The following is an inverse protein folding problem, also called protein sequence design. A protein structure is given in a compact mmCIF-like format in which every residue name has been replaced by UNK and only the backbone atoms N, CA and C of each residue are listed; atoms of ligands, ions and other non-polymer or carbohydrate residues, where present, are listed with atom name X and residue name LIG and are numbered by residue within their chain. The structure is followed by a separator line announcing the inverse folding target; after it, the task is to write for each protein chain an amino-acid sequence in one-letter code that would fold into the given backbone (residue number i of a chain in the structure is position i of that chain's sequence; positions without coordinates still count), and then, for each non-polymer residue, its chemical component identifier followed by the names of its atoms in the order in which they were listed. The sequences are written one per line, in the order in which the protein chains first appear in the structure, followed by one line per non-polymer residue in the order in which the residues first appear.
data_IF_716974844024
#
_entry.id   IF_716974844024
#
_cell.length_a   1.000
_cell.length_b   1.000
_cell.length_c   1.000
_cell.angle_alpha   90.00
_cell.angle_beta   90.00
_cell.angle_gamma   90.00
#
_symmetry.space_group_name_H-M   'P 1'
#
loop_
_entity.id
_entity.type
_entity.pdbx_description
1 polymer ?
#
# COMPACT_ATOMS: atom_id res chain seq x y z
N UNK A 1 -51.02 66.96 32.82
CA UNK A 1 -49.75 66.24 33.42
C UNK A 1 -49.89 65.44 32.33
N UNK A 2 -48.55 65.45 31.65
CA UNK A 2 -48.16 63.72 31.00
C UNK A 2 -47.30 62.88 31.26
N UNK A 3 -47.05 62.02 31.49
CA UNK A 3 -46.56 61.30 32.18
C UNK A 3 -45.02 60.72 31.02
N UNK A 4 -44.12 61.00 30.75
CA UNK A 4 -42.81 60.66 30.40
C UNK A 4 -42.76 59.30 30.85
N UNK A 5 -43.11 57.90 29.86
CA UNK A 5 -42.09 56.66 30.01
C UNK A 5 -41.23 56.99 29.48
N UNK A 6 -39.75 56.41 29.89
CA UNK A 6 -38.39 56.39 30.18
C UNK A 6 -38.52 55.07 29.57
N UNK A 7 -38.31 54.64 28.20
CA UNK A 7 -38.06 53.24 27.53
C UNK A 7 -36.55 53.12 27.97
N UNK A 8 -35.53 52.00 28.94
CA UNK A 8 -34.55 51.28 28.94
C UNK A 8 -33.93 50.96 27.77
N UNK A 9 -33.40 50.74 26.72
CA UNK A 9 -32.72 50.57 25.60
C UNK A 9 -31.89 49.31 26.69
N UNK A 10 -31.83 48.29 26.44
CA UNK A 10 -30.61 47.34 27.13
C UNK A 10 -29.96 46.84 26.10
N UNK A 11 -28.82 47.60 26.11
CA UNK A 11 -27.76 47.31 24.86
C UNK A 11 -26.91 45.78 25.57
N UNK A 12 -27.89 44.78 24.61
CA UNK A 12 -27.19 43.42 24.05
C UNK A 12 -25.79 43.50 23.40
N UNK A 13 -24.81 43.59 24.31
CA UNK A 13 -23.47 43.23 23.77
C UNK A 13 -23.42 41.91 23.07
N UNK A 14 -23.80 41.62 21.78
CA UNK A 14 -22.88 40.95 21.08
C UNK A 14 -21.78 40.23 21.33
N UNK A 15 -21.27 39.41 22.40
CA UNK A 15 -19.96 38.98 21.93
C UNK A 15 -19.67 38.25 20.62
N UNK A 16 -18.77 38.82 19.82
CA UNK A 16 -18.49 38.14 18.77
C UNK A 16 -17.17 37.31 19.14
N UNK A 17 -17.84 35.55 19.25
CA UNK A 17 -16.63 35.06 19.51
C UNK A 17 -15.95 35.05 18.14
N UNK A 18 -15.07 35.28 17.95
CA UNK A 18 -13.80 35.31 16.88
C UNK A 18 -13.75 34.02 17.02
N UNK A 19 -14.60 33.00 15.60
CA UNK A 19 -14.07 32.27 15.25
C UNK A 19 -12.54 32.17 14.55
N UNK A 20 -11.64 31.48 15.05
CA UNK A 20 -10.02 32.27 14.32
C UNK A 20 -10.63 31.43 13.01
N UNK A 21 -10.58 32.37 12.76
CA UNK A 21 -9.85 32.08 10.59
C UNK A 21 -9.08 30.57 10.32
N UNK A 22 -9.53 29.37 10.29
CA UNK A 22 -8.74 28.67 9.66
C UNK A 22 -7.52 29.03 8.75
N UNK A 23 -6.18 28.69 8.98
CA UNK A 23 -5.28 29.35 8.00
C UNK A 23 -5.04 27.92 6.71
N UNK A 24 -5.97 28.55 5.83
CA UNK A 24 -6.49 27.57 4.79
C UNK A 24 -5.00 27.98 4.03
N UNK A 25 -3.83 28.15 4.34
CA UNK A 25 -2.49 27.67 3.88
C UNK A 25 -1.91 26.87 4.09
N UNK A 26 -2.44 26.66 5.40
CA UNK A 26 -1.34 25.60 6.46
C UNK A 26 -2.46 24.42 6.15
N UNK A 27 -4.02 24.16 5.84
CA UNK A 27 -4.21 23.42 5.63
C UNK A 27 -4.33 22.20 4.00
N UNK A 28 -4.06 23.54 3.17
CA UNK A 28 -3.46 22.88 2.13
C UNK A 28 -2.10 22.38 1.63
N UNK A 29 -1.10 22.93 2.61
CA UNK A 29 0.21 22.91 2.33
C UNK A 29 1.17 21.52 2.39
N UNK A 30 0.11 20.45 3.03
CA UNK A 30 0.78 19.22 2.60
C UNK A 30 0.20 18.52 1.61
N UNK A 31 -0.70 19.02 0.95
CA UNK A 31 -1.36 18.64 -0.36
C UNK A 31 -0.62 18.94 -1.70
N UNK A 32 -0.54 20.71 -1.27
CA UNK A 32 0.58 21.07 -2.51
C UNK A 32 1.71 20.10 -2.58
N UNK A 33 2.40 20.17 -1.37
CA UNK A 33 3.65 19.41 -1.31
C UNK A 33 3.57 17.53 -2.02
N UNK A 34 2.65 16.95 -1.64
CA UNK A 34 2.54 16.06 -2.18
C UNK A 34 2.20 16.07 -3.76
N UNK A 35 1.40 17.39 -4.32
CA UNK A 35 1.39 16.78 -5.73
C UNK A 35 2.61 17.54 -6.62
N UNK A 36 3.19 18.17 -5.98
CA UNK A 36 4.64 18.99 -5.81
C UNK A 36 5.52 17.33 -6.44
N UNK A 37 5.73 16.61 -5.26
CA UNK A 37 6.23 15.30 -5.36
C UNK A 37 5.87 14.06 -5.89
N UNK A 38 4.62 14.43 -6.57
CA UNK A 38 4.05 13.19 -7.52
C UNK A 38 4.32 13.71 -8.33
N UNK A 39 4.61 15.06 -8.88
CA UNK A 39 5.36 15.89 -10.25
C UNK A 39 6.78 15.22 -10.04
N UNK A 40 7.75 15.40 -9.69
CA UNK A 40 8.83 15.23 -9.02
C UNK A 40 9.36 13.74 -9.50
N UNK A 41 8.12 12.79 -8.97
CA UNK A 41 8.15 11.06 -9.70
C UNK A 41 7.93 11.14 -10.81
N UNK A 42 6.94 11.76 -11.53
CA UNK A 42 7.04 12.05 -12.92
C UNK A 42 8.11 11.76 -13.54
N UNK A 43 8.82 12.96 -13.42
CA UNK A 43 10.24 13.43 -13.92
C UNK A 43 11.13 12.81 -13.75
N UNK A 44 11.17 11.87 -12.94
CA UNK A 44 12.33 10.76 -12.55
C UNK A 44 13.38 11.59 -11.25
N UNK A 45 12.62 12.46 -10.59
CA UNK A 45 13.09 13.52 -9.74
C UNK A 45 13.25 12.58 -8.37
N UNK A 46 13.16 11.43 -7.76
CA UNK A 46 13.14 10.79 -6.70
C UNK A 46 13.26 11.40 -5.32
N UNK A 47 14.58 12.20 -5.23
CA UNK A 47 15.13 12.41 -4.52
C UNK A 47 14.52 13.59 -3.78
N UNK A 48 13.95 14.49 -4.71
CA UNK A 48 13.13 15.65 -4.83
C UNK A 48 12.03 15.35 -3.43
N UNK A 49 11.02 14.36 -4.45
CA UNK A 49 9.93 13.90 -4.41
C UNK A 49 10.11 13.06 -2.61
N UNK A 50 10.91 12.45 -2.21
CA UNK A 50 11.36 12.29 -0.74
C UNK A 50 11.51 12.98 -0.19
N UNK A 51 12.11 13.68 -0.29
CA UNK A 51 11.79 15.69 0.66
C UNK A 51 10.73 16.43 0.89
N UNK A 52 10.12 16.54 -0.33
CA UNK A 52 8.69 16.97 0.19
C UNK A 52 7.42 16.19 0.98
N UNK A 53 7.44 14.65 0.20
CA UNK A 53 7.04 13.83 1.17
C UNK A 53 7.59 13.72 2.54
N UNK A 54 8.10 13.73 2.94
CA UNK A 54 8.49 13.71 4.37
C UNK A 54 7.89 15.11 5.31
N UNK A 55 8.45 16.27 4.52
CA UNK A 55 7.90 17.71 4.54
C UNK A 55 5.99 17.23 4.86
N UNK A 56 5.16 16.74 3.87
CA UNK A 56 4.16 16.45 3.63
C UNK A 56 3.80 15.78 4.65
N UNK A 57 4.08 14.73 5.12
CA UNK A 57 4.01 13.95 5.93
C UNK A 57 4.12 14.43 7.55
N UNK A 58 5.31 15.39 7.64
CA UNK A 58 5.44 16.14 9.09
C UNK A 58 4.25 17.30 9.15
N UNK A 59 3.63 17.55 8.40
CA UNK A 59 2.62 18.77 8.20
C UNK A 59 0.91 18.09 8.45
N UNK A 60 0.85 16.84 7.75
CA UNK A 60 -0.04 15.91 7.83
C UNK A 60 -0.16 14.18 8.15
N UNK A 61 0.39 13.54 8.64
CA UNK A 61 0.71 12.32 8.77
C UNK A 61 -0.50 11.22 8.56
N UNK A 62 -1.92 12.08 8.34
CA UNK A 62 -3.29 11.42 8.06
C UNK A 62 -3.22 11.51 6.30
N UNK A 63 -2.55 12.29 6.01
CA UNK A 63 -2.50 12.07 4.15
C UNK A 63 -2.12 11.02 3.42
N UNK A 64 -3.37 9.59 3.38
CA UNK A 64 -2.99 8.75 2.69
C UNK A 64 -1.79 8.02 1.63
N UNK A 65 -2.18 9.10 1.03
CA UNK A 65 -1.31 9.21 0.03
C UNK A 65 -0.23 9.50 -0.30
N UNK A 66 0.69 9.90 0.64
CA UNK A 66 2.07 10.44 0.95
C UNK A 66 2.74 9.10 1.12
N UNK A 67 2.02 8.09 1.76
CA UNK A 67 2.88 6.75 1.66
C UNK A 67 3.07 5.75 0.65
N UNK A 68 2.05 6.04 -0.33
CA UNK A 68 2.24 5.08 -1.66
C UNK A 68 3.49 5.50 -2.74
N UNK A 69 3.10 6.86 -2.30
CA UNK A 69 4.33 8.08 -2.93
C UNK A 69 5.52 7.85 -2.27
N UNK A 70 5.84 7.46 -1.17
CA UNK A 70 7.11 7.34 -0.34
C UNK A 70 7.59 6.25 -1.02
N UNK A 71 6.52 4.62 -1.06
CA UNK A 71 6.76 4.00 -1.38
C UNK A 71 7.36 3.62 -2.61
N UNK A 72 7.10 4.56 -3.17
CA UNK A 72 7.60 4.94 -5.04
C UNK A 72 8.85 5.55 -4.91
N UNK A 73 9.01 6.85 -4.55
CA UNK A 73 10.13 7.27 -3.95
C UNK A 73 11.51 6.67 -3.65
N UNK A 74 11.17 6.10 -2.09
CA UNK A 74 12.28 5.63 -1.39
C UNK A 74 12.89 4.27 -1.96
N UNK A 75 11.80 3.34 -2.84
CA UNK A 75 12.38 2.29 -4.08
C UNK A 75 13.13 2.63 -4.64
N UNK A 76 13.00 3.80 -5.87
CA UNK A 76 13.58 4.17 -6.70
C UNK A 76 14.93 4.85 -5.67
N UNK A 77 15.37 5.04 -4.92
CA UNK A 77 16.29 6.03 -4.36
C UNK A 77 17.19 5.15 -3.14
N UNK A 78 16.64 3.83 -3.11
CA UNK A 78 16.76 2.89 -2.29
C UNK A 78 17.15 3.02 -0.81
N UNK A 79 16.01 3.83 -0.31
CA UNK A 79 15.96 4.87 1.12
C UNK A 79 15.18 3.47 1.86
N UNK A 80 15.69 2.10 1.97
CA UNK A 80 14.43 1.33 2.08
C UNK A 80 14.32 1.28 3.72
N UNK A 81 15.15 2.15 4.54
CA UNK A 81 15.05 1.76 5.92
C UNK A 81 14.42 3.19 6.38
N UNK A 82 14.30 4.19 5.54
CA UNK A 82 13.37 4.98 5.92
C UNK A 82 12.12 5.04 5.65
N UNK A 83 11.90 4.30 4.59
CA UNK A 83 10.27 3.71 3.99
C UNK A 83 9.63 2.74 4.70
N UNK A 84 10.73 2.38 5.47
CA UNK A 84 10.08 1.09 6.57
C UNK A 84 9.55 1.89 7.75
N UNK A 85 10.44 2.81 7.88
CA UNK A 85 9.61 3.51 8.87
C UNK A 85 8.74 4.12 9.38
N UNK A 86 8.06 4.74 7.88
CA UNK A 86 7.19 5.25 7.78
C UNK A 86 5.85 4.78 7.58
N UNK A 87 6.33 3.05 7.01
CA UNK A 87 5.11 2.32 6.69
C UNK A 87 4.58 1.73 8.24
N UNK A 88 5.37 1.32 8.80
CA UNK A 88 5.73 0.89 10.39
C UNK A 88 4.78 2.11 11.13
N UNK A 89 5.04 3.14 10.75
CA UNK A 89 4.33 4.82 11.82
C UNK A 89 2.53 4.45 11.16
N UNK A 90 2.64 4.56 9.60
CA UNK A 90 1.37 4.69 8.70
C UNK A 90 0.24 3.91 9.12
N UNK A 91 0.71 2.31 9.40
CA UNK A 91 -0.06 1.32 10.04
C UNK A 91 -0.57 1.47 11.48
N UNK A 92 -0.09 2.38 11.97
CA UNK A 92 -0.36 2.65 13.49
C UNK A 92 -1.73 4.02 13.39
N UNK A 93 -1.85 4.40 12.05
CA UNK A 93 -2.80 5.38 12.07
C UNK A 93 -3.99 4.93 11.48
N UNK A 94 -3.46 4.02 10.16
CA UNK A 94 -4.43 3.25 9.75
C UNK A 94 -4.80 2.14 9.89
N UNK A 95 -5.85 1.48 10.18
CA UNK A 95 -5.80 0.57 11.18
C UNK A 95 -6.04 0.07 9.54
N UNK A 96 -5.94 -1.49 9.47
CA UNK A 96 -6.94 -2.16 8.67
C UNK A 96 -6.25 -1.91 6.96
N UNK A 97 -5.11 -1.57 6.75
CA UNK A 97 -4.77 -0.65 5.61
C UNK A 97 -4.17 -1.62 4.37
N UNK A 98 -4.21 -2.43 3.51
CA UNK A 98 -3.61 -3.97 3.41
C UNK A 98 -2.74 -3.45 2.25
N UNK A 99 -3.01 -2.10 1.78
CA UNK A 99 -1.21 -1.79 0.96
C UNK A 99 -0.08 -1.35 1.99
N UNK A 100 -0.10 -0.75 2.79
CA UNK A 100 1.17 -0.80 3.94
C UNK A 100 1.16 -2.10 4.29
N UNK A 101 0.01 -3.02 4.59
CA UNK A 101 0.64 -4.41 4.86
C UNK A 101 1.69 -4.96 3.73
N UNK A 102 1.10 -4.43 2.38
CA UNK A 102 1.93 -5.43 1.60
C UNK A 102 2.86 -4.72 0.85
N UNK A 103 3.29 -3.14 1.38
CA UNK A 103 4.43 -2.39 1.11
C UNK A 103 5.34 -3.54 2.05
N UNK A 104 5.27 -3.58 3.73
CA UNK A 104 6.38 -3.65 4.02
C UNK A 104 6.51 -5.13 4.04
N UNK A 105 5.42 -6.17 3.33
CA UNK A 105 6.11 -7.58 3.11
C UNK A 105 6.90 -7.55 2.01
N UNK A 106 6.69 -6.73 0.52
CA UNK A 106 7.49 -6.64 -0.05
C UNK A 106 9.17 -6.66 0.91
N UNK A 107 9.34 -5.32 1.65
CA UNK A 107 10.45 -5.10 2.20
C UNK A 107 11.00 -6.05 3.17
N UNK A 108 10.12 -6.95 3.51
CA UNK A 108 10.94 -8.16 4.41
C UNK A 108 11.36 -9.27 3.15
N UNK A 109 10.68 -9.29 2.04
CA UNK A 109 10.91 -10.17 1.19
C UNK A 109 11.97 -9.95 0.35
N UNK A 110 12.66 -8.72 0.07
CA UNK A 110 13.73 -8.18 -0.39
C UNK A 110 14.83 -8.46 0.59
N UNK A 111 14.43 -8.36 1.90
CA UNK A 111 15.65 -8.69 3.01
C UNK A 111 15.52 -10.17 3.16
N UNK A 112 14.94 -11.28 2.60
CA UNK A 112 15.00 -12.45 2.40
C UNK A 112 14.42 -12.84 3.93
N UNK A 113 13.62 -11.98 4.71
CA UNK A 113 12.99 -12.48 6.08
C UNK A 113 11.38 -12.58 5.49
N UNK A 114 11.55 -14.26 5.05
CA UNK A 114 10.22 -14.67 4.11
C UNK A 114 9.05 -14.86 5.02
N UNK A 115 9.40 -15.22 6.63
CA UNK A 115 8.70 -15.33 7.54
C UNK A 115 7.52 -14.08 8.53
N UNK A 116 8.58 -13.12 8.03
CA UNK A 116 8.43 -11.46 8.86
C UNK A 116 7.13 -11.02 7.15
N UNK A 117 7.32 -11.43 5.49
CA UNK A 117 7.07 -10.83 4.65
C UNK A 117 5.31 -11.89 4.65
N UNK A 118 5.48 -13.26 4.69
CA UNK A 118 4.37 -13.80 4.71
C UNK A 118 3.49 -13.15 6.26
N UNK A 119 3.74 -12.63 6.94
CA UNK A 119 2.91 -12.42 8.14
C UNK A 119 2.59 -11.07 7.25
N UNK A 120 2.94 -10.21 7.33
CA UNK A 120 2.07 -9.16 6.11
C UNK A 120 1.26 -9.11 5.28
N UNK A 121 1.93 -9.79 4.26
CA UNK A 121 0.50 -10.29 3.24
C UNK A 121 -0.25 -11.13 3.47
N UNK A 122 -0.15 -11.37 4.96
CA UNK A 122 -1.63 -12.23 5.37
C UNK A 122 -2.65 -11.78 5.90
N UNK A 123 -1.95 -10.11 6.56
CA UNK A 123 -2.62 -8.90 6.96
C UNK A 123 -2.95 -8.44 6.36
N UNK A 124 -2.57 -8.25 4.64
CA UNK A 124 -2.78 -7.60 3.34
C UNK A 124 -4.05 -7.99 2.94
N UNK A 125 -4.14 -9.40 2.89
CA UNK A 125 -5.31 -10.24 2.13
C UNK A 125 -6.31 -10.58 3.41
N UNK A 126 -6.20 -10.28 4.37
CA UNK A 126 -7.37 -10.28 5.49
C UNK A 126 -7.88 -9.00 5.59
N UNK A 127 -7.24 -7.69 5.06
CA UNK A 127 -7.90 -6.79 4.64
C UNK A 127 -8.55 -6.28 3.61
N UNK A 128 -7.64 -6.53 2.84
CA UNK A 128 -8.30 -6.81 1.24
C UNK A 128 -9.47 -7.36 1.66
N UNK A 129 -10.18 -8.85 1.82
CA UNK A 129 -11.32 -9.27 1.83
C UNK A 129 -12.57 -8.37 2.68
N UNK A 130 -11.65 -7.85 3.84
CA UNK A 130 -12.71 -6.95 4.28
C UNK A 130 -13.32 -5.98 3.79
N UNK A 131 -11.93 -5.35 2.66
CA UNK A 131 -12.25 -3.71 2.31
C UNK A 131 -13.14 -3.72 1.08
N UNK A 132 -12.59 -5.15 0.36
CA UNK A 132 -13.47 -5.43 -1.15
C UNK A 132 -11.96 -5.71 -2.18
N UNK A 133 -11.95 -6.86 -2.72
CA UNK A 133 -11.41 -7.97 -3.37
C UNK A 133 -10.74 -7.30 -4.79
N UNK A 134 -11.52 -5.88 -5.03
CA UNK A 134 -11.65 -5.70 -6.73
C UNK A 134 -10.64 -4.88 -6.68
N UNK A 135 -9.67 -4.62 -6.36
CA UNK A 135 -7.88 -3.92 -6.71
C UNK A 135 -7.35 -4.81 -7.37
N UNK A 136 -6.87 -4.01 -8.35
CA UNK A 136 -5.81 -4.77 -9.30
C UNK A 136 -4.47 -5.19 -8.31
N UNK A 137 -3.83 -4.94 -7.19
CA UNK A 137 -2.83 -5.22 -6.38
C UNK A 137 -3.03 -6.90 -5.81
N UNK A 138 -4.60 -6.90 -5.30
CA UNK A 138 -5.04 -8.16 -4.51
C UNK A 138 -4.49 -9.37 -5.05
N UNK A 139 -3.97 -9.58 -6.81
CA UNK A 139 -3.40 -10.56 -6.87
C UNK A 139 -1.62 -10.64 -6.62
N UNK A 140 -1.29 -9.38 -6.17
CA UNK A 140 0.55 -9.66 -5.73
C UNK A 140 0.36 -9.95 -4.35
N UNK A 141 -0.70 -9.54 -3.88
CA UNK A 141 -0.55 -10.07 -2.38
C UNK A 141 -0.46 -11.73 -2.04
N UNK A 142 -1.51 -12.25 -3.09
CA UNK A 142 -1.51 -13.88 -2.80
C UNK A 142 0.03 -14.38 -3.91
N UNK A 143 0.17 -13.80 -4.70
CA UNK A 143 1.42 -14.13 -5.75
C UNK A 143 2.39 -13.83 -4.55
N UNK A 144 3.03 -12.58 -4.30
CA UNK A 144 4.42 -12.49 -3.22
C UNK A 144 4.31 -13.59 -2.00
N UNK A 145 2.82 -13.61 -1.30
CA UNK A 145 2.97 -14.54 -0.47
C UNK A 145 3.23 -16.51 -0.49
N UNK A 146 2.47 -16.53 -1.71
CA UNK A 146 3.37 -18.33 -2.25
C UNK A 146 4.40 -18.17 -2.87
N UNK A 147 5.28 -17.17 -3.29
CA UNK A 147 6.59 -16.79 -3.41
C UNK A 147 7.41 -17.02 -2.31
N UNK A 148 7.19 -16.77 -1.20
CA UNK A 148 7.37 -16.42 0.23
C UNK A 148 7.44 -18.05 0.40
N UNK A 149 6.63 -18.40 0.60
CA UNK A 149 5.86 -20.63 1.05
C UNK A 149 7.35 -20.87 -0.14
N UNK A 150 7.36 -20.84 -1.59
CA UNK A 150 7.90 -21.42 -2.34
C UNK A 150 9.14 -21.34 -1.91
N UNK A 151 9.90 -20.23 -1.74
CA UNK A 151 11.32 -19.62 -1.16
C UNK A 151 11.54 -20.51 0.60
N UNK A 152 10.67 -21.13 0.95
CA UNK A 152 10.58 -21.68 2.36
C UNK A 152 10.41 -23.14 1.87
N UNK A 153 10.38 -23.53 1.40
CA UNK A 153 9.73 -24.86 0.80
C UNK A 153 8.80 -25.62 0.99
N UNK A 154 7.79 -24.76 1.30
CA UNK A 154 6.20 -24.80 1.99
C UNK A 154 5.08 -25.13 0.39
N UNK A 155 5.65 -25.55 -0.37
CA UNK A 155 4.73 -26.08 -1.43
C UNK A 155 3.27 -25.80 -1.76
N UNK A 156 3.11 -27.26 -0.77
CA UNK A 156 1.77 -27.22 -0.32
C UNK A 156 0.89 -25.72 0.14
N UNK A 157 1.37 -24.92 0.90
CA UNK A 157 1.09 -23.60 1.31
C UNK A 157 1.04 -22.62 -0.01
N UNK A 158 2.25 -22.83 -1.27
CA UNK A 158 2.27 -22.15 -2.17
C UNK A 158 1.00 -21.97 -3.54
N UNK A 159 0.45 -23.64 -3.54
CA UNK A 159 -0.16 -23.55 -4.59
C UNK A 159 -1.75 -23.09 -4.89
N UNK A 160 -2.30 -22.62 -2.98
CA UNK A 160 -3.64 -22.30 -2.95
C UNK A 160 -3.41 -20.81 -3.22
N UNK A 161 -2.15 -20.17 -3.39
CA UNK A 161 -1.95 -18.97 -3.03
C UNK A 161 -1.68 -18.42 -4.45
N UNK A 162 -0.86 -19.50 -5.27
CA UNK A 162 -0.99 -19.04 -6.70
C UNK A 162 -2.26 -19.21 -7.73
N UNK A 163 -3.08 -20.53 -6.67
CA UNK A 163 -4.22 -20.50 -7.87
C UNK A 163 -5.41 -19.63 -7.38
N UNK A 164 -5.13 -18.83 -6.68
CA UNK A 164 -6.17 -17.72 -6.12
C UNK A 164 -5.25 -16.34 -6.82
N UNK A 165 -4.39 -15.98 -6.70
CA UNK A 165 -3.84 -15.69 -7.61
C UNK A 165 -4.49 -15.18 -8.98
N UNK A 166 -3.87 -16.22 -9.69
CA UNK A 166 -4.51 -16.26 -11.23
C UNK A 166 -6.09 -16.33 -11.02
N UNK A 167 -6.54 -16.73 -10.53
CA UNK A 167 -8.34 -16.23 -10.83
C UNK A 167 -8.17 -14.73 -10.69
N UNK A 168 -7.73 -13.66 -10.05
CA UNK A 168 -7.51 -12.59 -10.51
C UNK A 168 -6.52 -12.06 -11.83
N UNK A 169 -5.79 -12.70 -11.80
CA UNK A 169 -5.04 -12.41 -12.91
C UNK A 169 -4.24 -13.90 -13.89
N UNK A 170 -5.32 -14.16 -14.97
CA UNK A 170 -5.12 -15.29 -15.38
C UNK A 170 -4.18 -15.30 -16.48
N UNK A 171 -3.56 -14.16 -16.84
CA UNK A 171 -2.32 -13.75 -17.86
C UNK A 171 -1.26 -13.96 -17.49
N UNK A 172 -0.57 -14.03 -16.57
CA UNK A 172 0.64 -13.80 -15.52
C UNK A 172 1.05 -15.03 -15.60
N UNK A 173 2.11 -15.55 -16.81
CA UNK A 173 3.11 -17.06 -17.11
C UNK A 173 3.84 -17.09 -15.76
N UNK A 174 4.56 -16.48 -15.14
CA UNK A 174 5.26 -16.29 -14.82
C UNK A 174 4.55 -17.00 -12.66
N UNK A 175 3.53 -16.54 -12.81
CA UNK A 175 2.68 -17.53 -12.11
C UNK A 175 2.40 -19.16 -12.21
N UNK A 176 1.97 -18.83 -13.27
CA UNK A 176 2.04 -20.59 -13.89
C UNK A 176 3.10 -21.39 -13.48
N UNK A 177 4.46 -20.67 -13.71
CA UNK A 177 5.43 -20.96 -13.46
C UNK A 177 5.92 -21.68 -12.08
N UNK A 178 5.86 -20.98 -11.34
CA UNK A 178 5.81 -20.85 -9.91
C UNK A 178 5.03 -21.42 -9.27
N UNK A 179 3.78 -22.08 -9.80
CA UNK A 179 2.83 -22.98 -9.20
C UNK A 179 3.02 -24.28 -10.11
N UNK A 180 3.70 -24.59 -11.19
CA UNK A 180 4.05 -25.57 -12.02
C UNK A 180 5.39 -26.26 -10.61
N UNK A 181 6.46 -25.20 -10.47
CA UNK A 181 7.72 -26.29 -9.46
C UNK A 181 6.89 -26.44 -8.04
N UNK A 182 5.54 -25.92 -7.57
CA UNK A 182 5.13 -26.22 -6.54
C UNK A 182 4.30 -27.58 -6.42
N UNK A 183 3.51 -27.94 -7.52
CA UNK A 183 3.23 -28.82 -8.00
C UNK A 183 4.14 -30.06 -8.31
N UNK A 184 5.41 -29.89 -8.98
CA UNK A 184 6.04 -30.81 -8.98
C UNK A 184 7.14 -31.28 -7.76
N UNK A 185 7.21 -30.57 -7.28
CA UNK A 185 7.79 -30.47 -5.62
C UNK A 185 7.09 -31.45 -4.51
N UNK A 186 5.47 -31.08 -4.92
CA UNK A 186 4.24 -31.95 -4.33
C UNK A 186 3.93 -33.46 -5.19
N UNK A 187 5.20 -33.76 -6.23
CA UNK A 187 4.74 -34.98 -6.79
C UNK A 187 3.05 -34.81 -7.95
N UNK A 188 2.69 -33.83 -7.95
CA UNK A 188 1.97 -33.17 -9.08
C UNK A 188 2.24 -33.49 -10.25
N UNK A 189 2.61 -34.15 -11.14
CA UNK A 189 3.21 -34.37 -12.02
C UNK A 189 2.72 -33.79 -13.34
N UNK A 190 1.42 -34.43 -13.68
CA UNK A 190 0.28 -33.58 -14.49
C UNK A 190 -0.06 -32.18 -14.86
N UNK A 191 -0.17 -31.78 -13.25
CA UNK A 191 -0.26 -30.57 -13.22
C UNK A 191 0.56 -29.19 -13.11
N UNK A 192 2.00 -30.11 -12.75
CA UNK A 192 3.14 -29.06 -13.44
C UNK A 192 3.55 -29.01 -14.80
N UNK A 193 3.49 -30.20 -15.17
CA UNK A 193 3.63 -29.92 -17.30
C UNK A 193 2.60 -28.98 -17.27
N UNK A 194 1.27 -29.20 -16.95
CA UNK A 194 0.10 -28.23 -17.71
C UNK A 194 0.54 -26.75 -17.49
N UNK A 195 0.55 -26.28 -16.08
CA UNK A 195 1.05 -25.51 -15.69
C UNK A 195 2.30 -24.79 -16.37
N UNK A 196 3.62 -25.56 -16.49
CA UNK A 196 4.83 -25.11 -17.77
C UNK A 196 4.32 -24.91 -19.05
N UNK A 197 3.30 -25.42 -19.72
CA UNK A 197 2.88 -25.31 -20.73
C UNK A 197 2.32 -24.13 -21.27
N UNK A 198 1.32 -24.24 -19.77
CA UNK A 198 0.79 -22.54 -20.21
C UNK A 198 1.96 -21.20 -20.10
N UNK A 199 2.40 -21.26 -19.14
CA UNK A 199 3.64 -20.13 -18.95
C UNK A 199 4.27 -20.26 -19.99
N UNK A 200 4.84 -21.21 -20.93
CA UNK A 200 6.02 -20.98 -21.97
C UNK A 200 4.58 -20.50 -23.13
N UNK A 201 3.10 -20.89 -23.37
CA UNK A 201 2.52 -20.06 -24.05
C UNK A 201 2.30 -18.69 -23.76
N UNK A 202 2.30 -17.95 -23.02
CA UNK A 202 2.50 -16.84 -22.07
C UNK A 202 3.71 -16.13 -22.21
N UNK A 203 4.98 -16.42 -22.61
CA UNK A 203 5.80 -16.22 -22.92
C UNK A 203 6.73 -16.21 -21.98
N UNK A 204 7.15 -17.06 -21.24
CA UNK A 204 8.02 -17.74 -20.33
C UNK A 204 8.89 -18.22 -20.89
N UNK A 205 10.16 -18.44 -21.45
CA UNK A 205 11.17 -19.13 -22.00
C UNK A 205 12.37 -20.05 -21.13
N UNK A 206 12.11 -19.79 -19.94
CA UNK A 206 13.06 -20.33 -18.98
C UNK A 206 12.30 -21.03 -17.94
N UNK A 207 11.82 -21.93 -16.89
CA UNK A 207 11.75 -22.59 -15.99
C UNK A 207 12.17 -22.67 -15.14
N UNK A 208 13.03 -22.18 -14.39
CA UNK A 208 13.94 -22.95 -13.14
C UNK A 208 13.17 -24.09 -12.23
N UNK A 209 13.04 -25.29 -12.38
CA UNK A 209 12.55 -26.34 -11.21
C UNK A 209 13.79 -26.71 -10.53
#
# INVERSE_FOLDING_TARGET
MRKVTLLLMTLVAVTHVAVGQVDVSAVNKPIELLNEANTDIENGDYKDAVQKLIAANRLNPKLREVYSSLNTACTHTNQISLLKEFLVKGKGIFEEDDELCYYLGNIYQNQQNYAAAIKEYSLAIQYAKKNGEEYELVYAYYLNRGNCYLKQREFAKAIPDYTYSLKLNKDNGAIYANRGIAYFSTGKRKEACADWRKAKSLGVTSVNA
#
